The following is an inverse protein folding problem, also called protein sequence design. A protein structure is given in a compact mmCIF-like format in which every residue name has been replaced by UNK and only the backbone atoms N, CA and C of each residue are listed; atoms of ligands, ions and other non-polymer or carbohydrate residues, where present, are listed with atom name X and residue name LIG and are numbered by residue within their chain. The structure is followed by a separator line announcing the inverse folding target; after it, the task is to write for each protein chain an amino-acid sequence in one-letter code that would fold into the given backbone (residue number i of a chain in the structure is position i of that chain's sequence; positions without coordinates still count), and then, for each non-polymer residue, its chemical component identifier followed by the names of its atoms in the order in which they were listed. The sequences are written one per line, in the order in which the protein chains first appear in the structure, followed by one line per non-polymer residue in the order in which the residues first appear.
data_IF_655585163384
#
_entry.id   IF_655585163384
#
_cell.length_a   1.000
_cell.length_b   1.000
_cell.length_c   1.000
_cell.angle_alpha   90.00
_cell.angle_beta   90.00
_cell.angle_gamma   90.00
#
_symmetry.space_group_name_H-M   'P 1'
#
loop_
_entity.id
_entity.type
_entity.pdbx_description
1 polymer ?
#
# COMPACT_ATOMS: atom_id res chain seq x y z
N UNK A 1 -2.63 -14.50 77.74
CA UNK A 1 -2.14 -13.50 76.15
C UNK A 1 -2.12 -12.39 76.94
N UNK A 2 -0.65 -11.91 77.17
CA UNK A 2 -0.52 -11.46 77.82
C UNK A 2 -0.29 -9.77 77.00
N UNK A 3 -0.69 -8.41 77.68
CA UNK A 3 -0.60 -7.16 76.86
C UNK A 3 0.64 -7.11 76.05
N UNK A 4 1.56 -6.89 76.41
CA UNK A 4 3.26 -7.17 76.05
C UNK A 4 2.91 -8.10 74.52
N UNK A 5 2.58 -9.24 74.93
CA UNK A 5 2.15 -9.82 73.55
C UNK A 5 1.41 -9.51 72.40
N UNK A 6 0.66 -9.16 72.86
CA UNK A 6 -0.42 -8.37 71.80
C UNK A 6 0.37 -6.84 71.61
N UNK A 7 0.94 -6.20 72.29
CA UNK A 7 1.79 -4.97 71.52
C UNK A 7 2.89 -5.73 70.52
N UNK A 8 3.71 -6.49 71.03
CA UNK A 8 4.40 -6.52 69.88
C UNK A 8 4.15 -7.37 68.85
N UNK A 9 2.75 -8.35 68.96
CA UNK A 9 2.31 -8.65 67.62
C UNK A 9 1.59 -7.65 66.60
N UNK A 10 1.20 -6.44 67.07
CA UNK A 10 0.79 -4.98 66.77
C UNK A 10 1.99 -4.64 65.84
N UNK A 11 3.26 -4.12 66.75
CA UNK A 11 4.23 -3.96 66.15
C UNK A 11 5.34 -4.55 64.71
N UNK A 12 5.23 -5.93 65.16
CA UNK A 12 5.27 -6.59 64.15
C UNK A 12 4.74 -6.62 62.95
N UNK A 13 3.21 -6.55 62.60
CA UNK A 13 2.27 -6.23 61.61
C UNK A 13 2.60 -4.74 61.21
N UNK A 14 2.38 -3.86 61.98
CA UNK A 14 2.90 -2.56 61.45
C UNK A 14 4.15 -2.80 60.51
N UNK A 15 4.89 -3.51 61.10
CA UNK A 15 6.35 -3.03 60.16
C UNK A 15 5.95 -3.80 58.79
N UNK A 16 5.56 -5.18 58.75
CA UNK A 16 5.44 -5.64 57.73
C UNK A 16 4.72 -4.71 56.89
N UNK A 17 3.66 -4.16 57.20
CA UNK A 17 2.42 -2.97 56.56
C UNK A 17 3.66 -1.72 56.00
N UNK A 18 4.30 -1.48 56.89
CA UNK A 18 5.26 -0.45 56.60
C UNK A 18 5.92 -0.78 55.41
N UNK A 19 6.69 -1.81 55.13
CA UNK A 19 7.43 -2.55 53.87
C UNK A 19 6.78 -2.41 52.92
N UNK A 20 5.28 -2.90 52.71
CA UNK A 20 4.51 -3.58 51.39
C UNK A 20 4.25 -1.84 51.44
N UNK A 21 3.39 -0.68 51.96
CA UNK A 21 3.71 0.42 52.09
C UNK A 21 4.74 1.42 51.39
N UNK A 22 5.49 1.31 51.70
CA UNK A 22 6.80 1.49 50.85
C UNK A 22 7.30 0.76 49.62
N UNK A 23 7.40 -0.30 49.75
CA UNK A 23 7.34 -0.73 47.73
C UNK A 23 5.95 -0.58 47.24
N UNK A 24 4.81 -0.30 47.44
CA UNK A 24 3.94 -0.03 47.00
C UNK A 24 3.81 1.59 46.13
N UNK A 25 4.64 2.51 47.38
CA UNK A 25 4.73 3.58 46.84
C UNK A 25 5.99 4.21 45.84
N UNK A 26 6.75 3.12 45.79
CA UNK A 26 7.63 3.55 44.65
C UNK A 26 6.82 2.74 43.30
N UNK A 27 6.13 1.68 42.93
CA UNK A 27 5.61 1.25 42.14
C UNK A 27 4.67 2.24 41.19
N UNK A 28 3.82 3.02 42.45
CA UNK A 28 2.91 4.06 42.59
C UNK A 28 3.63 5.25 41.96
N UNK A 29 5.05 5.86 42.11
CA UNK A 29 5.49 6.87 41.75
C UNK A 29 6.44 6.53 40.31
N UNK A 30 6.25 5.34 39.51
CA UNK A 30 6.68 4.87 38.39
C UNK A 30 5.66 5.32 37.41
N UNK A 31 4.23 4.81 38.09
CA UNK A 31 3.31 5.24 37.49
C UNK A 31 2.51 6.27 36.97
N UNK A 32 2.97 7.09 38.27
CA UNK A 32 2.13 8.38 38.80
C UNK A 32 2.00 9.51 37.16
N UNK A 33 3.43 9.65 36.51
CA UNK A 33 3.16 10.82 35.34
C UNK A 33 2.03 10.27 34.45
N UNK A 34 2.26 9.06 34.06
CA UNK A 34 1.45 8.43 33.18
C UNK A 34 -0.31 8.40 33.37
N UNK A 35 -1.03 8.34 34.85
CA UNK A 35 -2.09 7.86 35.27
C UNK A 35 -2.62 9.41 35.21
N UNK A 36 -1.47 10.67 35.89
CA UNK A 36 -1.80 11.78 35.42
C UNK A 36 -2.16 12.59 34.69
N UNK A 37 -1.43 11.85 32.99
CA UNK A 37 -1.77 12.34 31.90
C UNK A 37 -3.22 11.80 31.22
N UNK A 38 -3.45 11.04 32.01
CA UNK A 38 -5.06 10.63 31.72
C UNK A 38 -6.22 11.44 31.87
N UNK A 39 -6.49 12.50 30.94
CA UNK A 39 -7.69 13.29 31.11
C UNK A 39 -9.08 12.85 30.99
N UNK A 40 -8.95 11.61 30.76
CA UNK A 40 -10.42 10.91 30.32
C UNK A 40 -10.01 9.33 30.27
N UNK A 41 -10.98 9.12 31.25
CA UNK A 41 -10.41 7.79 31.66
C UNK A 41 -11.41 6.49 31.31
N UNK A 42 -12.43 7.50 30.78
CA UNK A 42 -13.84 6.35 30.32
C UNK A 42 -14.48 7.37 29.05
N UNK A 43 -15.12 6.19 28.44
CA UNK A 43 -15.65 6.00 26.77
C UNK A 43 -15.97 7.38 26.42
N UNK A 44 -15.73 8.39 25.34
CA UNK A 44 -16.67 9.09 24.90
C UNK A 44 -16.69 9.58 23.45
N UNK A 45 -17.42 9.94 22.96
CA UNK A 45 -17.46 9.77 21.02
C UNK A 45 -16.00 10.72 20.73
N UNK A 46 -16.13 11.84 21.22
CA UNK A 46 -15.06 12.86 20.65
C UNK A 46 -14.12 12.43 20.91
N UNK A 47 -13.08 12.14 19.86
CA UNK A 47 -11.77 11.57 20.09
C UNK A 47 -10.88 12.11 20.86
N UNK A 48 -9.68 11.49 21.53
CA UNK A 48 -8.90 11.75 21.77
C UNK A 48 -7.95 12.10 21.44
N UNK A 49 -6.98 13.21 22.28
CA UNK A 49 -5.94 14.15 21.76
C UNK A 49 -4.66 13.33 21.47
N UNK A 50 -4.26 13.92 20.52
CA UNK A 50 -2.86 12.87 20.35
C UNK A 50 -1.57 12.60 21.44
N UNK A 51 -1.76 13.79 22.39
CA UNK A 51 -0.77 13.84 23.66
C UNK A 51 -1.41 12.34 24.90
N UNK A 52 -2.69 12.26 24.97
CA UNK A 52 -3.44 11.15 25.42
C UNK A 52 -2.99 9.83 24.79
N UNK A 53 -3.31 9.71 23.60
CA UNK A 53 -2.94 8.74 22.02
C UNK A 53 -1.56 7.94 22.71
N UNK A 54 -0.68 9.21 22.43
CA UNK A 54 1.12 8.57 22.90
C UNK A 54 1.11 8.20 24.45
N UNK A 55 0.30 9.05 25.05
CA UNK A 55 0.25 8.81 26.49
C UNK A 55 0.04 7.06 26.94
N UNK A 56 -1.27 6.67 26.04
CA UNK A 56 -1.53 5.58 26.52
C UNK A 56 -0.44 4.34 25.52
N UNK A 57 0.12 4.65 24.26
CA UNK A 57 0.81 3.75 24.07
C UNK A 57 1.92 3.61 24.40
N UNK A 58 2.97 4.80 25.52
CA UNK A 58 4.07 4.70 26.32
C UNK A 58 3.76 4.29 27.59
N UNK A 59 2.62 3.98 27.77
CA UNK A 59 2.16 3.26 29.23
C UNK A 59 2.36 2.30 29.01
N UNK A 60 0.81 1.74 27.89
CA UNK A 60 1.42 -0.17 27.58
C UNK A 60 3.00 -0.18 27.19
N UNK A 61 3.21 0.22 26.18
CA UNK A 61 4.27 -0.56 26.49
C UNK A 61 5.39 -0.35 27.95
N UNK A 62 5.74 0.60 28.60
CA UNK A 62 6.19 0.48 30.17
C UNK A 62 5.92 -0.58 30.50
N UNK A 63 4.44 -1.08 30.50
CA UNK A 63 3.68 -2.44 31.42
C UNK A 63 4.25 -3.54 30.49
N UNK A 64 4.28 -3.28 29.43
CA UNK A 64 4.95 -5.05 28.56
C UNK A 64 5.80 -5.27 28.70
N UNK A 65 6.73 -3.98 29.47
CA UNK A 65 8.79 -4.16 29.40
C UNK A 65 8.91 -4.55 30.64
N UNK A 66 7.77 -3.71 31.78
CA UNK A 66 8.65 -4.36 33.40
C UNK A 66 7.76 -4.16 34.05
N UNK A 67 6.47 -5.10 33.72
CA UNK A 67 5.10 -5.58 34.38
C UNK A 67 4.83 -7.24 34.08
N UNK A 68 4.40 -7.63 35.04
CA UNK A 68 3.49 -8.88 35.13
C UNK A 68 2.28 -9.17 34.20
N UNK A 69 2.61 -9.66 33.30
CA UNK A 69 1.45 -10.43 32.01
C UNK A 69 -0.27 -9.95 32.86
N UNK A 70 -0.58 -10.22 33.53
CA UNK A 70 -1.73 -10.12 34.19
C UNK A 70 -1.92 -8.38 34.44
N UNK A 71 -1.23 -7.68 34.76
CA UNK A 71 -1.18 -6.09 35.16
C UNK A 71 -1.09 -5.65 33.87
N UNK A 72 -0.63 -6.03 32.24
CA UNK A 72 -0.18 -5.78 31.46
C UNK A 72 -2.12 -5.99 30.64
N UNK A 73 -2.37 -6.72 30.85
CA UNK A 73 -3.72 -7.15 30.70
C UNK A 73 -5.00 -6.09 31.28
N UNK A 74 -4.66 -5.92 32.44
CA UNK A 74 -5.55 -5.04 33.45
C UNK A 74 -5.76 -4.02 32.64
N UNK A 75 -4.38 -3.01 31.93
CA UNK A 75 -4.06 -1.71 32.14
C UNK A 75 -4.55 -1.82 30.16
N UNK A 76 -4.40 -3.18 29.46
CA UNK A 76 -5.01 -3.28 27.46
C UNK A 76 -6.84 -2.65 28.20
N UNK A 77 -7.38 -3.66 29.38
CA UNK A 77 -8.91 -3.30 29.55
C UNK A 77 -9.07 -1.94 29.91
N UNK A 78 -8.31 -1.19 31.01
CA UNK A 78 -8.56 -0.29 30.98
C UNK A 78 -8.42 0.90 29.93
N UNK A 79 -7.21 0.57 28.57
CA UNK A 79 -7.03 1.16 27.72
C UNK A 79 -8.08 1.42 26.96
N UNK A 80 -8.80 0.04 26.31
CA UNK A 80 -10.06 -0.24 25.33
C UNK A 80 -10.61 0.94 25.80
N UNK A 81 -11.48 0.53 26.86
CA UNK A 81 -12.37 1.60 27.28
C UNK A 81 -12.38 2.94 26.88
N UNK A 82 -11.47 3.98 26.98
CA UNK A 82 -11.18 4.67 26.91
C UNK A 82 -10.52 5.39 25.61
N UNK A 83 -10.00 4.34 24.70
CA UNK A 83 -9.61 4.23 23.79
C UNK A 83 -10.78 3.22 22.45
N UNK A 84 -11.76 2.67 22.86
CA UNK A 84 -12.76 2.04 22.19
C UNK A 84 -12.86 2.27 20.93
N UNK A 85 -12.75 3.50 19.97
CA UNK A 85 -12.95 3.42 18.40
C UNK A 85 -11.06 3.66 17.96
N UNK A 86 -9.95 2.77 18.65
CA UNK A 86 -8.64 3.08 18.30
C UNK A 86 -8.57 1.65 17.86
N UNK A 87 -8.81 1.05 16.85
CA UNK A 87 -7.91 -0.57 16.43
C UNK A 87 -6.62 -0.56 16.74
N UNK A 88 -5.83 0.31 16.77
CA UNK A 88 -4.56 -0.02 17.06
C UNK A 88 -4.13 -0.05 18.44
N UNK A 89 -4.70 -0.07 19.36
CA UNK A 89 -4.71 -0.84 21.33
C UNK A 89 -5.30 -1.83 21.03
N UNK A 90 -7.15 -2.25 20.31
CA UNK A 90 -7.46 -3.78 19.89
C UNK A 90 -6.49 -4.49 19.72
N UNK A 91 -5.67 -4.73 18.65
CA UNK A 91 -4.96 -5.26 17.78
C UNK A 91 -3.90 -5.26 18.73
N UNK A 92 -3.01 -4.39 19.15
CA UNK A 92 -2.13 -4.53 20.18
C UNK A 92 -2.37 -5.68 21.47
N UNK A 93 -3.69 -5.80 21.77
CA UNK A 93 -4.17 -6.40 23.09
C UNK A 93 -4.25 -7.95 22.82
N UNK A 94 -4.46 -8.34 21.27
CA UNK A 94 -4.51 -9.52 21.16
C UNK A 94 -3.37 -10.43 21.22
N UNK A 95 -2.32 -9.23 21.06
CA UNK A 95 -0.83 -10.15 21.70
C UNK A 95 -0.48 -11.24 22.87
N UNK A 96 -1.41 -10.57 24.20
CA UNK A 96 -1.54 -10.79 25.17
C UNK A 96 -2.79 -11.46 26.18
N UNK A 97 -3.46 -11.37 24.81
CA UNK A 97 -5.27 -12.27 25.81
C UNK A 97 -4.72 -13.68 25.40
N UNK A 98 -5.06 -14.57 26.26
CA UNK A 98 -5.59 -16.04 26.57
C UNK A 98 -7.03 -15.90 25.34
N UNK A 99 -7.92 -15.02 25.52
CA UNK A 99 -9.40 -15.23 24.74
C UNK A 99 -9.22 -14.23 23.67
N UNK A 100 -8.27 -14.71 22.20
CA UNK A 100 -8.17 -13.64 21.38
C UNK A 100 -9.66 -14.03 20.72
N UNK A 101 -10.89 -14.72 20.41
CA UNK A 101 -11.87 -14.38 19.95
C UNK A 101 -12.61 -13.67 21.00
N UNK A 102 -12.43 -13.15 22.20
CA UNK A 102 -13.29 -12.58 22.83
C UNK A 102 -13.01 -11.17 22.70
N UNK A 103 -11.61 -11.21 22.66
CA UNK A 103 -11.29 -8.92 22.26
C UNK A 103 -11.69 -9.06 20.38
N UNK A 104 -11.73 -9.82 19.64
CA UNK A 104 -12.26 -9.99 18.17
C UNK A 104 -13.64 -9.20 18.18
N UNK A 105 -14.42 -10.28 19.00
CA UNK A 105 -15.72 -10.13 19.04
C UNK A 105 -16.42 -8.67 19.43
N UNK A 106 -15.43 -8.46 20.60
CA UNK A 106 -15.68 -7.72 21.37
C UNK A 106 -15.29 -5.81 20.04
N UNK A 107 -14.37 -5.84 19.75
CA UNK A 107 -13.94 -5.01 18.87
C UNK A 107 -14.85 -4.99 17.64
N UNK A 108 -14.69 -6.16 16.63
CA UNK A 108 -15.67 -6.12 15.84
C UNK A 108 -17.19 -6.04 15.73
N UNK A 109 -17.74 -6.16 16.58
CA UNK A 109 -19.21 -6.37 16.63
C UNK A 109 -20.03 -5.48 17.88
N UNK A 110 -18.90 -4.66 18.45
CA UNK A 110 -19.00 -3.76 19.64
C UNK A 110 -18.80 -2.28 18.76
N UNK A 111 -17.60 -1.75 19.10
CA UNK A 111 -17.17 -0.52 19.27
C UNK A 111 -16.67 -0.25 17.80
N UNK A 112 -15.92 -1.36 16.66
CA UNK A 112 -15.57 -0.59 15.65
C UNK A 112 -16.22 -1.40 14.37
N UNK A 113 -17.94 -1.43 14.02
CA UNK A 113 -18.38 -2.31 13.23
C UNK A 113 -18.58 -2.41 12.01
N UNK A 114 -17.59 -1.11 11.39
CA UNK A 114 -17.95 -0.75 10.25
C UNK A 114 -16.17 -0.24 9.56
N UNK A 115 -15.56 -1.00 10.37
CA UNK A 115 -14.03 -0.74 10.25
C UNK A 115 -13.07 -2.00 9.49
N UNK A 116 -13.60 -1.94 8.59
CA UNK A 116 -12.53 -3.16 7.64
C UNK A 116 -11.47 -3.88 8.06
N UNK A 117 -10.36 -3.48 8.25
CA UNK A 117 -9.03 -3.82 8.64
C UNK A 117 -9.16 -4.70 9.68
N UNK A 118 -9.92 -4.52 10.97
CA UNK A 118 -9.75 -5.46 12.15
C UNK A 118 -10.58 -6.28 11.72
N UNK A 119 -11.76 -6.67 10.91
CA UNK A 119 -12.37 -7.58 10.84
C UNK A 119 -11.98 -8.58 9.69
N UNK A 120 -11.19 -7.69 8.72
CA UNK A 120 -10.38 -8.83 7.89
C UNK A 120 -9.04 -9.65 8.78
N UNK A 121 -8.63 -8.81 9.81
CA UNK A 121 -7.59 -9.43 10.55
C UNK A 121 -8.21 -10.38 11.52
N UNK A 122 -9.53 -10.47 11.91
CA UNK A 122 -10.25 -11.25 12.63
C UNK A 122 -10.38 -12.72 11.48
N UNK A 123 -10.92 -12.36 10.30
CA UNK A 123 -11.15 -13.66 9.70
C UNK A 123 -9.47 -14.32 9.10
N UNK A 124 -8.77 -13.26 9.16
CA UNK A 124 -7.40 -14.16 8.52
C UNK A 124 -7.00 -15.02 9.91
N UNK A 125 -7.02 -14.46 11.59
CA UNK A 125 -6.98 -15.44 12.35
C UNK A 125 -8.18 -16.64 12.51
N UNK A 126 -9.17 -16.48 12.34
CA UNK A 126 -9.92 -17.59 12.22
C UNK A 126 -9.93 -18.82 11.27
N UNK A 127 -9.31 -18.29 9.72
CA UNK A 127 -8.68 -19.44 8.91
C UNK A 127 -8.04 -19.84 9.29
N UNK A 128 -6.49 -19.53 9.73
CA UNK A 128 -5.09 -20.25 10.64
C UNK A 128 -5.52 -20.90 11.57
N UNK A 129 -7.08 -20.64 12.17
CA UNK A 129 -7.50 -21.65 13.10
C UNK A 129 -8.23 -22.89 12.30
N UNK A 130 -8.39 -22.55 10.95
CA UNK A 130 -9.19 -23.63 10.42
C UNK A 130 -11.16 -23.21 10.12
N UNK A 131 -11.32 -22.50 11.44
CA UNK A 131 -12.33 -21.77 11.25
C UNK A 131 -12.84 -21.40 10.11
N UNK A 132 -13.41 -22.29 9.62
CA UNK A 132 -13.42 -21.12 7.49
C UNK A 132 -14.76 -20.54 7.35
N UNK A 133 -16.14 -21.18 8.75
CA UNK A 133 -17.51 -20.57 8.46
C UNK A 133 -17.26 -19.64 9.34
N UNK A 134 -16.84 -19.34 10.36
CA UNK A 134 -16.97 -17.90 11.00
C UNK A 134 -15.75 -17.09 10.26
N UNK A 135 -14.48 -17.19 9.86
CA UNK A 135 -14.00 -16.14 8.66
C UNK A 135 -15.05 -15.68 7.69
N UNK A 136 -15.51 -16.60 6.99
CA UNK A 136 -16.53 -16.07 6.08
C UNK A 136 -17.78 -15.80 6.40
N UNK A 137 -18.18 -16.00 7.78
CA UNK A 137 -18.84 -15.20 8.14
C UNK A 137 -18.74 -13.61 8.42
N UNK A 138 -17.57 -13.44 9.52
CA UNK A 138 -16.94 -12.40 9.52
C UNK A 138 -17.05 -11.45 8.46
N UNK A 139 -16.32 -12.21 7.61
CA UNK A 139 -16.37 -11.16 5.90
C UNK A 139 -17.55 -10.47 5.16
N UNK A 140 -18.40 -11.72 5.45
CA UNK A 140 -19.67 -11.12 4.33
C UNK A 140 -20.50 -10.72 5.51
N UNK A 141 -20.33 -10.12 6.75
CA UNK A 141 -20.66 -9.17 7.76
C UNK A 141 -20.24 -7.41 6.71
N UNK A 142 -18.79 -7.60 7.46
CA UNK A 142 -18.37 -6.77 7.03
C UNK A 142 -18.31 -6.25 5.59
N UNK A 143 -18.30 -6.85 4.36
CA UNK A 143 -19.03 -6.70 3.16
C UNK A 143 -19.94 -6.02 3.37
N UNK A 144 -21.27 -6.46 3.78
CA UNK A 144 -22.91 -6.07 4.07
C UNK A 144 -22.64 -4.63 4.19
N UNK A 145 -21.34 -4.01 5.45
CA UNK A 145 -21.45 -2.74 6.43
C UNK A 145 -20.45 -1.27 5.02
N UNK A 146 -19.87 -2.10 4.33
CA UNK A 146 -18.99 -1.56 3.28
C UNK A 146 -19.11 -1.46 1.85
N UNK A 147 -19.73 -0.47 1.41
CA UNK A 147 -19.59 -0.52 0.17
C UNK A 147 -17.95 -0.10 -0.72
N UNK A 148 -18.04 -0.91 -1.65
CA UNK A 148 -16.63 -0.38 -3.06
C UNK A 148 -15.28 -0.74 -1.77
N UNK A 149 -15.57 -1.37 -0.59
CA UNK A 149 -13.94 -2.46 -0.31
C UNK A 149 -13.63 -3.38 -1.28
N UNK A 150 -12.69 -2.82 -1.61
CA UNK A 150 -11.91 -4.16 -2.83
C UNK A 150 -11.22 -4.72 -1.65
N UNK A 151 -10.19 -4.49 -0.80
CA UNK A 151 -9.90 -5.17 0.59
C UNK A 151 -10.71 -6.28 1.42
N UNK A 152 -12.11 -5.75 1.62
CA UNK A 152 -12.97 -6.82 2.01
C UNK A 152 -13.36 -7.91 0.78
N UNK A 153 -13.40 -7.16 -0.24
CA UNK A 153 -13.88 -8.33 -1.87
C UNK A 153 -12.71 -9.05 -2.00
N UNK A 154 -11.54 -8.75 -2.02
CA UNK A 154 -10.29 -9.32 -2.57
C UNK A 154 -10.00 -10.53 -1.09
N UNK A 155 -10.18 -10.25 0.12
CA UNK A 155 -10.12 -10.91 1.15
C UNK A 155 -10.76 -12.13 1.00
N UNK A 156 -12.34 -11.95 0.53
CA UNK A 156 -13.22 -12.84 0.34
C UNK A 156 -13.10 -13.96 -0.54
N UNK A 157 -12.80 -13.49 -1.75
CA UNK A 157 -12.10 -14.34 -3.15
C UNK A 157 -11.25 -15.18 -2.31
N UNK A 158 -10.05 -14.56 -1.93
CA UNK A 158 -8.50 -15.34 -1.54
C UNK A 158 -9.33 -16.17 -0.69
N UNK A 159 -10.15 -16.40 0.32
CA UNK A 159 -10.25 -17.19 1.50
C UNK A 159 -11.04 -18.42 0.71
N UNK A 160 -12.34 -18.00 -0.10
CA UNK A 160 -13.04 -19.56 -1.13
C UNK A 160 -11.99 -19.71 -2.05
N UNK A 161 -11.35 -19.45 -2.49
CA UNK A 161 -10.08 -19.75 -3.46
C UNK A 161 -9.40 -20.55 -2.37
N UNK A 162 -9.00 -20.35 -1.29
CA UNK A 162 -7.95 -21.64 -0.51
C UNK A 162 -9.07 -22.52 -0.14
N UNK A 163 -10.02 -22.55 0.07
CA UNK A 163 -10.55 -23.37 0.60
C UNK A 163 -11.20 -24.66 -0.40
N UNK A 164 -11.53 -23.93 -2.19
CA UNK A 164 -11.65 -25.07 -3.04
C UNK A 164 -12.44 -24.76 -4.06
N UNK A 165 -13.51 -23.67 -3.78
CA UNK A 165 -14.74 -23.33 -3.87
C UNK A 165 -14.64 -22.68 -5.49
N UNK A 166 -15.22 -23.09 -6.70
CA UNK A 166 -15.58 -22.40 -7.63
C UNK A 166 -16.41 -20.80 -7.56
N UNK A 167 -15.12 -19.89 -8.14
CA UNK A 167 -15.77 -18.69 -7.92
C UNK A 167 -16.05 -17.62 -9.28
N UNK A 168 -16.59 -18.45 -10.53
CA UNK A 168 -16.75 -17.90 -11.64
C UNK A 168 -18.08 -17.19 -11.37
N UNK A 169 -18.98 -17.38 -10.94
CA UNK A 169 -20.51 -16.88 -10.49
C UNK A 169 -20.34 -15.52 -9.65
N UNK A 170 -19.82 -15.62 -8.70
CA UNK A 170 -19.24 -15.01 -7.73
C UNK A 170 -18.80 -13.41 -8.36
N UNK A 171 -17.37 -13.79 -8.83
CA UNK A 171 -17.03 -12.84 -9.72
C UNK A 171 -18.32 -12.08 -10.93
N UNK A 172 -18.34 -12.91 -11.49
CA UNK A 172 -19.77 -12.24 -12.35
C UNK A 172 -20.27 -11.75 -11.57
N UNK A 173 -21.16 -11.68 -10.44
CA UNK A 173 -21.98 -11.15 -9.70
C UNK A 173 -21.40 -9.85 -8.87
N UNK A 174 -20.11 -9.81 -8.71
CA UNK A 174 -19.64 -8.71 -8.56
C UNK A 174 -19.50 -7.56 -9.41
N UNK A 175 -18.93 -8.08 -10.90
CA UNK A 175 -18.76 -7.24 -11.79
C UNK A 175 -20.06 -6.82 -11.99
N UNK A 176 -21.10 -7.34 -12.55
CA UNK A 176 -22.47 -7.04 -13.04
C UNK A 176 -23.24 -6.23 -11.78
N UNK A 177 -22.72 -6.17 -10.58
CA UNK A 177 -23.20 -5.09 -9.34
C UNK A 177 -23.22 -3.72 -9.51
N UNK A 178 -24.36 -3.31 -10.59
CA UNK A 178 -24.76 -1.85 -10.68
C UNK A 178 -24.26 -0.84 -9.56
N UNK A 179 -23.96 -1.22 -8.23
CA UNK A 179 -24.17 -0.41 -7.62
C UNK A 179 -22.41 -0.16 -7.28
N UNK A 180 -21.80 -1.07 -7.33
CA UNK A 180 -20.21 -1.19 -7.75
C UNK A 180 -19.12 -0.08 -7.92
N UNK A 181 -18.08 0.60 -7.75
CA UNK A 181 -17.53 1.53 -8.04
C UNK A 181 -16.83 1.15 -9.51
N UNK A 182 -16.89 1.42 -10.49
CA UNK A 182 -16.44 1.11 -11.63
C UNK A 182 -14.63 0.92 -11.44
N UNK A 183 -14.02 2.04 -11.02
CA UNK A 183 -12.91 1.27 -10.40
C UNK A 183 -12.85 -0.58 -9.73
N UNK A 184 -13.80 -0.33 -8.74
CA UNK A 184 -13.91 -1.66 -8.23
C UNK A 184 -13.61 -2.56 -8.98
N UNK A 185 -15.02 -2.58 -10.30
CA UNK A 185 -15.18 -3.56 -11.16
C UNK A 185 -13.98 -3.81 -11.94
N UNK A 186 -13.03 -2.97 -12.63
CA UNK A 186 -11.70 -2.98 -13.15
C UNK A 186 -11.23 -3.71 -12.58
N UNK A 187 -10.57 -3.70 -11.27
CA UNK A 187 -9.59 -4.22 -10.21
C UNK A 187 -10.68 -5.72 -10.03
N UNK A 188 -11.57 -5.97 -10.08
CA UNK A 188 -12.71 -7.27 -9.91
C UNK A 188 -12.10 -7.71 -11.53
N UNK A 189 -12.16 -7.77 -12.70
CA UNK A 189 -12.63 -8.39 -13.73
C UNK A 189 -10.65 -8.86 -14.28
N UNK A 190 -9.80 -7.50 -13.76
CA UNK A 190 -8.48 -7.92 -14.07
C UNK A 190 -8.15 -9.09 -12.88
N UNK A 191 -8.34 -8.97 -11.60
CA UNK A 191 -8.49 -10.45 -10.69
C UNK A 191 -8.92 -11.46 -11.36
N UNK A 192 -10.49 -11.65 -11.97
CA UNK A 192 -11.03 -12.85 -12.57
C UNK A 192 -10.43 -13.55 -13.59
N UNK A 193 -10.05 -12.90 -14.53
CA UNK A 193 -9.07 -13.09 -15.49
C UNK A 193 -7.72 -13.94 -14.91
N UNK A 194 -6.97 -13.21 -14.57
CA UNK A 194 -6.07 -14.19 -13.78
C UNK A 194 -6.48 -15.24 -12.87
N UNK A 195 -7.50 -15.27 -12.24
CA UNK A 195 -7.85 -16.65 -11.67
C UNK A 195 -8.46 -17.17 -12.46
N UNK A 196 -8.89 -16.96 -13.57
CA UNK A 196 -9.17 -18.15 -14.94
C UNK A 196 -7.95 -18.75 -15.76
N UNK A 197 -6.88 -17.72 -15.61
CA UNK A 197 -5.85 -18.37 -16.30
C UNK A 197 -4.89 -19.06 -15.36
N UNK A 198 -4.98 -18.97 -14.00
CA UNK A 198 -3.79 -19.59 -12.96
C UNK A 198 -4.47 -20.51 -12.41
N UNK A 199 -5.98 -20.77 -11.95
CA UNK A 199 -6.51 -21.34 -11.42
C UNK A 199 -7.30 -22.34 -12.43
N UNK A 200 -8.01 -22.03 -13.13
CA UNK A 200 -8.84 -22.65 -13.65
C UNK A 200 -7.95 -23.68 -15.27
N UNK A 201 -6.72 -22.89 -15.79
CA UNK A 201 -6.13 -22.97 -16.65
C UNK A 201 -6.34 -22.39 -18.24
N UNK A 202 -7.87 -21.59 -17.93
CA UNK A 202 -8.89 -21.66 -18.86
C UNK A 202 -8.15 -19.93 -19.85
N UNK A 203 -6.99 -20.02 -20.54
CA UNK A 203 -6.63 -18.79 -21.31
C UNK A 203 -7.16 -18.05 -22.18
N UNK A 204 -8.58 -18.77 -22.46
CA UNK A 204 -9.39 -18.18 -23.52
C UNK A 204 -10.60 -17.75 -22.73
N UNK A 205 -10.97 -17.89 -21.82
CA UNK A 205 -12.23 -17.56 -21.43
C UNK A 205 -11.20 -16.24 -20.61
N UNK A 206 -10.08 -16.33 -20.28
CA UNK A 206 -9.34 -15.14 -19.20
C UNK A 206 -9.10 -14.10 -20.03
N UNK A 207 -8.81 -14.62 -22.07
CA UNK A 207 -8.56 -13.33 -22.71
C UNK A 207 -10.50 -12.96 -23.50
N UNK A 208 -11.31 -13.79 -23.69
CA UNK A 208 -12.50 -13.03 -23.36
C UNK A 208 -13.28 -12.37 -22.35
N UNK A 209 -13.33 -12.02 -21.34
CA UNK A 209 -13.23 -11.32 -20.44
C UNK A 209 -12.58 -9.85 -20.35
N UNK A 210 -11.03 -10.18 -20.77
CA UNK A 210 -10.58 -8.70 -21.06
C UNK A 210 -11.06 -8.04 -22.19
N UNK A 211 -11.04 -8.69 -23.46
CA UNK A 211 -11.64 -8.47 -24.66
C UNK A 211 -12.99 -7.79 -24.63
N UNK A 212 -14.13 -7.99 -23.79
CA UNK A 212 -15.32 -7.64 -23.26
C UNK A 212 -15.28 -6.11 -22.47
N UNK A 213 -14.32 -6.53 -21.38
CA UNK A 213 -13.83 -5.24 -20.54
C UNK A 213 -12.99 -3.82 -21.18
N UNK A 214 -12.87 -4.45 -22.36
CA UNK A 214 -11.82 -3.36 -23.22
C UNK A 214 -12.58 -2.72 -23.85
N UNK A 215 -14.13 -3.08 -24.63
CA UNK A 215 -14.84 -2.90 -25.49
C UNK A 215 -15.72 -1.48 -24.32
N UNK A 216 -15.85 -2.00 -23.03
CA UNK A 216 -16.72 -1.24 -22.26
C UNK A 216 -15.60 -0.10 -21.70
N UNK A 217 -14.37 -0.13 -21.90
CA UNK A 217 -13.26 0.60 -21.05
C UNK A 217 -12.22 0.99 -21.86
N UNK A 218 -12.13 1.40 -23.38
CA UNK A 218 -10.99 1.62 -24.27
C UNK A 218 -10.19 2.24 -24.05
N UNK A 219 -9.82 3.20 -23.09
CA UNK A 219 -8.56 4.03 -22.62
C UNK A 219 -8.03 3.24 -21.48
N UNK A 220 -8.57 1.90 -20.61
CA UNK A 220 -7.91 1.56 -19.28
C UNK A 220 -6.63 0.75 -19.53
N UNK A 221 -5.54 0.94 -20.24
CA UNK A 221 -4.44 0.34 -20.24
C UNK A 221 -4.21 -0.71 -19.74
N UNK A 222 -4.18 -1.14 -18.23
CA UNK A 222 -4.07 -2.29 -17.32
C UNK A 222 -4.61 -3.66 -18.49
N UNK A 223 -5.57 -2.79 -18.76
CA UNK A 223 -6.36 -4.32 -19.56
C UNK A 223 -5.86 -5.24 -20.71
N UNK A 224 -4.84 -4.00 -22.00
CA UNK A 224 -4.32 -4.49 -22.68
C UNK A 224 -2.91 -4.63 -21.96
N UNK A 225 -2.58 -4.44 -21.37
CA UNK A 225 -1.39 -5.48 -20.18
C UNK A 225 -1.72 -6.74 -19.92
N UNK A 226 -2.45 -6.81 -19.03
CA UNK A 226 -3.11 -8.48 -18.68
C UNK A 226 -3.41 -9.13 -19.98
N UNK A 227 -3.76 -8.34 -20.74
CA UNK A 227 -4.29 -9.51 -21.85
C UNK A 227 -3.36 -10.25 -22.73
N UNK A 228 -2.19 -8.97 -23.06
CA UNK A 228 -0.81 -9.52 -23.39
C UNK A 228 -0.17 -10.57 -22.50
N UNK A 229 -0.28 -10.38 -21.25
CA UNK A 229 0.59 -11.07 -20.55
C UNK A 229 -0.60 -12.52 -20.58
N UNK A 230 -1.59 -12.83 -20.55
CA UNK A 230 -2.43 -13.76 -20.95
C UNK A 230 -2.28 -14.82 -21.95
N UNK A 231 -2.14 -14.19 -23.18
CA UNK A 231 -1.71 -14.76 -24.12
C UNK A 231 -0.87 -14.91 -24.25
N UNK A 232 0.41 -14.04 -24.05
CA UNK A 232 2.02 -14.86 -23.69
C UNK A 232 2.51 -16.05 -23.06
N UNK A 233 1.81 -16.45 -21.44
CA UNK A 233 1.55 -17.26 -20.45
C UNK A 233 0.58 -18.65 -20.77
N UNK A 234 0.06 -18.10 -22.04
CA UNK A 234 -0.72 -19.99 -22.69
C UNK A 234 0.35 -20.88 -22.88
N UNK A 235 -0.26 -22.01 -23.16
CA UNK A 235 0.44 -22.92 -22.93
C UNK A 235 -0.52 -24.22 -24.13
N UNK A 236 -0.28 -24.65 -25.22
CA UNK A 236 1.04 -24.22 -26.31
C UNK A 236 0.76 -22.63 -26.07
N UNK A 237 2.36 -21.99 -26.69
CA UNK A 237 2.53 -20.59 -26.65
C UNK A 237 1.40 -19.88 -28.38
N UNK A 238 0.57 -19.31 -28.66
CA UNK A 238 -0.08 -19.02 -29.78
C UNK A 238 0.35 -17.74 -30.44
N UNK A 239 1.52 -17.45 -31.55
CA UNK A 239 2.23 -16.34 -32.13
C UNK A 239 1.08 -15.29 -32.68
N UNK A 240 0.08 -16.29 -33.10
CA UNK A 240 -0.75 -15.51 -33.91
C UNK A 240 -1.77 -14.47 -32.59
N UNK A 241 -2.38 -15.22 -31.57
CA UNK A 241 -2.93 -14.28 -30.93
C UNK A 241 -2.20 -13.08 -30.04
N UNK A 242 -0.26 -13.77 -29.94
CA UNK A 242 -0.09 -12.63 -28.93
C UNK A 242 -0.20 -11.46 -29.79
N UNK A 243 0.28 -11.63 -31.06
CA UNK A 243 0.03 -10.70 -32.20
C UNK A 243 -0.52 -9.95 -32.26
N UNK A 244 -2.30 -10.31 -32.78
CA UNK A 244 -3.32 -9.96 -32.74
C UNK A 244 -3.69 -8.79 -31.67
N UNK A 245 -3.34 -8.88 -30.03
CA UNK A 245 -3.38 -7.95 -28.80
C UNK A 245 -2.25 -6.88 -29.23
N UNK A 246 -1.57 -7.28 -29.85
CA UNK A 246 -0.45 -5.35 -30.77
C UNK A 246 -1.34 -4.97 -31.39
N UNK A 247 -1.77 -6.12 -32.51
CA UNK A 247 -2.86 -4.91 -33.69
C UNK A 247 -3.91 -4.34 -32.80
N UNK A 248 -4.54 -4.96 -31.77
CA UNK A 248 -6.00 -4.52 -31.24
C UNK A 248 -5.04 -2.93 -30.46
N UNK A 249 -4.17 -2.93 -29.82
CA UNK A 249 -3.28 -1.75 -29.36
C UNK A 249 -2.99 -0.56 -30.15
N UNK A 250 -2.47 -1.30 -31.02
CA UNK A 250 -1.92 -0.10 -32.51
C UNK A 250 -3.47 0.41 -33.19
N UNK A 251 -4.73 -0.67 -33.21
CA UNK A 251 -6.20 -0.03 -33.35
C UNK A 251 -7.16 0.74 -32.43
N UNK A 252 -6.36 0.65 -31.03
CA UNK A 252 -7.40 1.20 -29.90
C UNK A 252 -6.70 3.00 -30.18
N UNK A 253 -7.65 3.51 -28.96
CA UNK A 253 -7.71 5.29 -28.66
C UNK A 253 -6.23 5.42 -27.57
N UNK A 254 -5.95 4.26 -27.60
CA UNK A 254 -4.63 4.68 -25.99
C UNK A 254 -3.58 6.09 -27.01
N UNK A 255 -2.89 6.24 -25.72
CA UNK A 255 -1.88 7.06 -26.14
C UNK A 255 -0.56 6.86 -27.23
N UNK A 256 -0.27 7.62 -27.68
CA UNK A 256 0.99 7.34 -28.34
C UNK A 256 2.29 6.90 -27.40
N UNK A 257 2.42 7.43 -26.48
CA UNK A 257 3.50 6.89 -25.44
C UNK A 257 3.23 5.11 -25.22
N UNK A 258 2.02 5.12 -24.94
CA UNK A 258 1.63 3.41 -24.38
C UNK A 258 1.50 2.76 -25.76
N UNK A 259 1.05 3.08 -26.68
CA UNK A 259 1.45 2.56 -28.23
C UNK A 259 2.89 2.07 -28.77
N UNK A 260 3.93 2.91 -28.18
CA UNK A 260 4.99 3.16 -28.43
C UNK A 260 5.55 1.67 -27.83
N UNK A 261 5.49 2.11 -26.04
CA UNK A 261 6.09 0.49 -25.09
C UNK A 261 5.41 -0.63 -25.58
N UNK A 262 3.86 -0.97 -26.24
CA UNK A 262 3.83 -1.82 -26.61
C UNK A 262 4.13 -2.89 -28.13
N UNK A 263 4.66 -1.32 -28.48
CA UNK A 263 5.32 -1.71 -30.23
C UNK A 263 6.69 -2.25 -29.75
N UNK A 264 7.71 -1.95 -28.78
CA UNK A 264 8.98 -2.41 -28.30
C UNK A 264 8.92 -3.56 -27.91
N UNK A 265 7.35 -3.74 -27.38
CA UNK A 265 7.52 -5.35 -26.57
C UNK A 265 6.71 -6.51 -27.46
N UNK A 266 6.18 -6.10 -28.51
CA UNK A 266 5.88 -6.64 -30.26
C UNK A 266 7.54 -6.63 -31.13
N UNK A 267 8.29 -5.36 -31.08
CA UNK A 267 9.46 -5.89 -31.54
C UNK A 267 10.26 -7.12 -30.39
N UNK A 268 10.16 -6.79 -29.42
CA UNK A 268 11.17 -7.76 -28.44
C UNK A 268 10.63 -9.47 -28.50
N UNK A 269 9.35 -9.51 -29.28
CA UNK A 269 8.73 -10.61 -29.00
C UNK A 269 8.89 -11.34 -29.83
N UNK A 270 9.08 -10.85 -31.08
CA UNK A 270 9.25 -11.49 -32.72
C UNK A 270 10.93 -12.17 -32.76
N UNK A 271 11.48 -11.13 -31.82
CA UNK A 271 13.41 -10.91 -32.07
C UNK A 271 13.51 -12.49 -31.20
N UNK A 272 12.88 -12.47 -29.73
CA UNK A 272 13.16 -13.76 -29.05
C UNK A 272 12.33 -14.89 -29.20
N UNK A 273 11.16 -15.20 -29.18
CA UNK A 273 10.36 -16.01 -29.47
C UNK A 273 9.47 -16.61 -31.44
N UNK A 274 9.89 -15.07 -32.43
CA UNK A 274 9.16 -15.64 -33.17
C UNK A 274 9.72 -16.63 -34.33
N UNK A 275 9.07 -17.26 -34.57
CA UNK A 275 8.92 -18.52 -36.14
C UNK A 275 9.27 -18.16 -37.06
N UNK A 276 8.98 -16.75 -37.45
CA UNK A 276 9.16 -16.30 -39.03
C UNK A 276 9.87 -15.41 -38.68
N UNK A 277 11.47 -15.21 -39.10
CA UNK A 277 12.53 -14.25 -39.43
C UNK A 277 11.97 -13.10 -40.77
N UNK A 278 10.71 -13.32 -41.20
CA UNK A 278 10.01 -12.42 -42.48
C UNK A 278 9.10 -11.54 -41.41
N UNK A 279 8.85 -11.94 -41.01
CA UNK A 279 8.09 -10.59 -39.73
C UNK A 279 8.79 -9.97 -39.35
N UNK A 280 9.89 -10.44 -38.49
CA UNK A 280 11.06 -9.38 -37.83
C UNK A 280 11.31 -8.49 -38.90
N UNK A 281 11.85 -9.09 -40.59
CA UNK A 281 12.04 -7.94 -41.11
C UNK A 281 11.01 -7.09 -41.75
N UNK A 282 10.06 -7.23 -41.82
CA UNK A 282 8.86 -6.19 -41.75
C UNK A 282 8.66 -5.09 -40.39
N UNK A 283 9.08 -6.09 -39.46
CA UNK A 283 9.06 -4.68 -38.49
C UNK A 283 9.95 -3.70 -38.58
N UNK A 284 11.37 -4.64 -38.78
CA UNK A 284 12.40 -3.59 -39.04
C UNK A 284 12.31 -2.14 -40.21
N UNK A 285 11.65 -2.51 -40.98
CA UNK A 285 10.93 -1.68 -42.07
C UNK A 285 9.70 -0.74 -41.04
N UNK A 286 8.91 -1.36 -40.81
CA UNK A 286 7.97 -0.34 -40.25
C UNK A 286 8.90 0.51 -38.82
N UNK A 287 9.92 0.16 -38.08
CA UNK A 287 10.64 1.09 -37.21
C UNK A 287 11.46 1.88 -38.22
N UNK A 288 12.23 1.72 -39.12
CA UNK A 288 13.01 2.82 -40.12
C UNK A 288 12.15 3.97 -40.72
N UNK A 289 10.84 3.26 -41.08
CA UNK A 289 9.57 3.99 -41.57
C UNK A 289 9.37 4.92 -40.65
N UNK A 290 9.09 4.95 -39.38
CA UNK A 290 8.42 5.59 -38.03
C UNK A 290 9.93 6.54 -38.18
N UNK A 291 10.92 6.28 -37.80
CA UNK A 291 12.35 6.65 -37.07
C UNK A 291 12.60 8.30 -38.19
N UNK A 292 12.29 7.61 -40.22
CA UNK A 292 12.48 8.46 -41.19
C UNK A 292 11.55 9.59 -40.51
N UNK A 293 10.10 8.95 -40.38
CA UNK A 293 8.68 10.51 -40.23
C UNK A 293 9.24 11.35 -39.18
N UNK A 294 9.36 10.96 -38.04
CA UNK A 294 9.94 11.72 -36.46
C UNK A 294 11.33 12.85 -37.08
N UNK A 295 11.99 12.21 -37.85
CA UNK A 295 13.32 12.83 -37.95
C UNK A 295 12.97 14.35 -38.97
N UNK A 296 12.05 14.42 -40.20
CA UNK A 296 11.46 14.66 -41.12
C UNK A 296 10.05 15.93 -40.48
N UNK A 297 9.68 14.96 -39.58
CA UNK A 297 8.78 16.40 -38.83
C UNK A 297 9.37 16.99 -37.43
N UNK A 298 10.67 17.23 -37.12
CA UNK A 298 11.56 17.68 -36.66
C UNK A 298 12.43 18.68 -37.05
N UNK A 299 12.37 18.53 -38.61
CA UNK A 299 13.10 19.64 -39.74
C UNK A 299 11.80 20.10 -39.69
N UNK A 300 10.55 19.87 -39.99
CA UNK A 300 9.42 20.90 -40.43
C UNK A 300 9.25 21.99 -39.42
N UNK A 301 9.26 21.38 -37.94
CA UNK A 301 9.15 22.47 -36.99
C UNK A 301 10.42 23.17 -36.98
N UNK A 302 11.65 22.88 -37.05
CA UNK A 302 12.76 23.60 -37.45
C UNK A 302 12.89 24.86 -38.67
N UNK A 303 11.78 24.39 -39.69
CA UNK A 303 11.61 25.56 -40.73
C UNK A 303 10.70 26.71 -40.49
N UNK A 304 9.64 26.93 -39.66
CA UNK A 304 8.82 27.65 -39.05
C UNK A 304 9.12 28.82 -38.29
N UNK A 305 10.27 29.58 -38.59
CA UNK A 305 11.22 30.50 -38.40
C UNK A 305 11.25 31.36 -39.18
N UNK A 306 10.47 32.73 -39.40
CA UNK A 306 10.59 33.77 -40.03
C UNK A 306 11.78 34.56 -39.86
N UNK A 307 12.61 34.39 -41.09
CA UNK A 307 13.77 35.12 -40.85
C UNK A 307 13.49 36.64 -41.35
N UNK A 308 13.34 37.86 -41.06
CA UNK A 308 14.11 39.14 -41.43
C UNK A 308 14.25 40.34 -40.57
N UNK A 309 15.36 41.21 -40.85
CA UNK A 309 16.16 41.90 -40.18
C UNK A 309 16.23 43.19 -41.01
N UNK A 310 14.96 44.24 -40.29
CA UNK A 310 15.59 46.06 -41.11
C UNK A 310 16.01 46.51 -40.00
N UNK A 311 16.71 47.33 -39.27
CA UNK A 311 16.58 48.63 -38.10
C UNK A 311 15.53 49.61 -38.58
N UNK A 312 15.17 50.65 -37.90
CA UNK A 312 16.05 51.54 -37.10
C UNK A 312 14.92 52.75 -36.16
N UNK A 313 15.62 53.72 -35.13
CA UNK A 313 15.48 54.72 -35.03
C UNK A 313 14.62 55.15 -33.83
N UNK A 314 15.16 54.60 -32.36
CA UNK A 314 15.23 56.10 -31.53
C UNK A 314 14.07 56.56 -30.57
N UNK A 315 13.96 56.53 -29.17
CA UNK A 315 14.11 57.51 -28.54
C UNK A 315 14.10 57.32 -26.85
N UNK A 316 15.02 58.06 -26.11
CA UNK A 316 14.90 58.17 -24.94
C UNK A 316 13.94 58.00 -23.86
N UNK A 317 14.31 58.46 -21.96
CA UNK A 317 15.84 59.13 -21.85
C UNK A 317 16.24 58.85 -20.04
N UNK A 318 16.76 59.07 -19.69
CA UNK A 318 17.29 58.90 -18.42
C UNK A 318 16.94 58.14 -17.13
N UNK A 319 17.06 57.92 -16.09
CA UNK A 319 18.61 58.70 -15.36
C UNK A 319 19.22 57.50 -14.50
N UNK A 320 20.99 57.72 -14.32
CA UNK A 320 21.62 58.13 -13.00
C UNK A 320 21.42 56.86 -12.27
N UNK A 321 22.50 56.04 -11.34
CA UNK A 321 23.79 56.11 -11.62
C UNK A 321 24.35 54.85 -10.47
N UNK A 322 25.07 53.98 -10.32
CA UNK A 322 26.25 54.31 -10.87
C UNK A 322 27.67 53.49 -10.70
N UNK A 323 28.73 53.42 -11.41
CA UNK A 323 30.15 52.99 -11.01
C UNK A 323 30.28 52.04 -10.06
N UNK A 324 31.53 50.85 -9.35
CA UNK A 324 32.41 51.09 -10.55
C UNK A 324 33.24 48.90 -10.44
N UNK A 325 34.06 49.30 -11.74
CA UNK A 325 34.85 47.54 -11.97
C UNK A 325 35.01 46.90 -10.70
N UNK A 326 35.86 45.84 -11.12
CA UNK A 326 36.62 45.28 -12.30
C UNK A 326 36.68 44.11 -12.82
N UNK A 327 37.32 43.35 -14.03
CA UNK A 327 37.15 42.38 -14.40
C UNK A 327 38.25 41.74 -13.75
N UNK A 328 38.49 40.26 -13.86
CA UNK A 328 39.34 38.96 -13.73
C UNK A 328 39.43 38.37 -14.05
N UNK A 329 40.36 37.09 -14.72
CA UNK A 329 39.67 35.46 -15.30
C UNK A 329 40.02 34.84 -14.28
N UNK A 330 39.36 33.95 -14.33
CA UNK A 330 40.43 32.43 -14.48
C UNK A 330 40.65 31.09 -13.38
N UNK A 331 39.52 30.62 -13.17
CA UNK A 331 39.93 28.93 -13.44
C UNK A 331 39.95 28.07 -12.07
N UNK A 332 40.01 27.21 -11.85
CA UNK A 332 40.56 25.93 -10.61
C UNK A 332 40.40 26.31 -9.13
N UNK A 333 39.39 24.86 -8.78
CA UNK A 333 39.17 23.99 -7.84
C UNK A 333 40.74 24.42 -6.60
N UNK A 334 39.86 24.47 -5.81
CA UNK A 334 39.29 22.84 -4.49
C UNK A 334 38.97 22.86 -3.76
N UNK A 335 38.25 21.83 -3.24
CA UNK A 335 37.82 21.11 -1.80
C UNK A 335 37.68 22.18 -0.35
N UNK A 336 36.49 21.18 -0.18
CA UNK A 336 36.36 21.54 1.39
C UNK A 336 35.76 20.81 1.58
N UNK A 337 36.02 20.22 3.05
CA UNK A 337 35.79 19.07 3.48
C UNK A 337 34.51 18.58 4.39
N UNK A 338 33.75 17.65 4.35
CA UNK A 338 32.77 17.67 5.43
C UNK A 338 32.64 15.84 6.15
N UNK A 339 32.66 15.87 7.02
CA UNK A 339 33.11 14.69 7.84
C UNK A 339 31.88 13.55 8.15
N UNK A 340 32.33 12.27 8.16
CA UNK A 340 31.25 11.43 7.82
C UNK A 340 31.22 11.09 9.64
N UNK A 341 30.31 10.49 10.11
CA UNK A 341 29.70 10.17 11.57
C UNK A 341 28.62 9.37 11.40
N UNK A 342 29.25 7.88 11.23
CA UNK A 342 28.33 6.69 10.96
C UNK A 342 27.75 6.36 12.86
N UNK A 343 26.51 6.05 13.17
CA UNK A 343 26.27 5.84 14.78
C UNK A 343 25.24 4.70 14.41
N UNK A 344 26.04 3.64 14.90
CA UNK A 344 24.97 1.83 14.89
C UNK A 344 24.18 2.30 16.04
N UNK A 345 22.78 1.47 14.94
CA UNK A 345 21.51 0.92 15.26
C UNK A 345 21.42 -0.36 16.41
N UNK A 346 21.92 -0.86 17.22
CA UNK A 346 21.53 -1.83 17.75
C UNK A 346 20.16 -2.81 17.49
N UNK A 347 19.83 -4.02 16.89
CA UNK A 347 18.50 -4.31 16.90
C UNK A 347 17.72 -4.61 17.75
N UNK A 348 16.64 -4.61 17.97
CA UNK A 348 15.84 -5.30 18.35
C UNK A 348 14.75 -5.70 18.00
N UNK A 349 14.09 -7.13 18.12
CA UNK A 349 13.57 -8.40 16.89
C UNK A 349 12.06 -7.88 17.62
N UNK A 350 11.27 -7.33 16.41
CA UNK A 350 9.89 -6.92 16.95
C UNK A 350 9.01 -7.18 15.69
N UNK A 351 8.41 -8.68 15.65
CA UNK A 351 7.47 -9.10 14.82
C UNK A 351 6.64 -8.01 14.48
N UNK A 352 6.89 -7.27 13.54
CA UNK A 352 5.64 -5.93 13.19
C UNK A 352 4.34 -6.65 12.20
N UNK A 353 3.04 -7.03 12.68
CA UNK A 353 2.16 -7.85 11.87
C UNK A 353 1.29 -6.99 11.23
N UNK A 354 1.66 -5.32 11.59
CA UNK A 354 0.52 -4.48 11.22
C UNK A 354 1.32 -3.46 9.49
N UNK A 355 2.46 -4.21 9.84
CA UNK A 355 3.50 -3.27 8.50
C UNK A 355 2.47 -4.10 6.89
N UNK A 356 2.23 -5.29 6.96
CA UNK A 356 1.47 -6.27 6.18
C UNK A 356 0.55 -5.86 5.52
N UNK A 357 -0.93 -5.17 6.51
CA UNK A 357 -1.76 -4.51 6.14
C UNK A 357 -1.63 -3.28 5.37
N UNK A 358 -1.12 -2.33 5.75
CA UNK A 358 -0.71 -0.88 5.56
C UNK A 358 0.03 -1.12 3.83
N UNK A 359 0.45 -1.75 3.56
CA UNK A 359 1.14 -2.44 2.32
C UNK A 359 0.16 -2.73 1.67
N UNK A 360 -0.71 -3.69 1.65
CA UNK A 360 -1.66 -4.21 0.74
C UNK A 360 -3.01 -3.03 0.57
N UNK A 361 -3.22 -2.09 1.51
CA UNK A 361 -4.50 -1.50 1.32
C UNK A 361 -3.98 -0.25 0.64
N UNK A 362 -2.60 0.10 0.02
CA UNK A 362 -2.20 1.18 -0.84
C UNK A 362 -1.45 0.38 -2.17
N UNK A 363 -1.41 -0.58 -2.14
CA UNK A 363 -0.41 -0.82 -3.73
C UNK A 363 -1.10 -2.12 -4.48
N UNK A 364 -2.28 -1.41 -4.99
CA UNK A 364 -3.16 -2.22 -6.27
C UNK A 364 -2.34 -1.19 -7.64
N UNK A 365 -1.79 -1.03 -7.56
CA UNK A 365 -0.64 -0.34 -8.63
C UNK A 365 0.57 -0.84 -8.94
N UNK A 366 1.03 -1.88 -8.30
CA UNK A 366 2.61 -2.37 -8.23
C UNK A 366 2.27 -3.67 -8.94
N UNK A 367 1.27 -4.35 -8.99
CA UNK A 367 0.83 -5.83 -9.21
C UNK A 367 1.14 -5.74 -11.06
N UNK A 368 1.68 -5.68 -11.53
CA UNK A 368 2.12 -5.67 -13.25
C UNK A 368 3.67 -6.07 -13.27
N UNK A 369 3.93 -6.50 -12.10
CA UNK A 369 5.64 -7.05 -12.25
C UNK A 369 5.85 -7.99 -11.83
N UNK A 370 5.38 -9.12 -12.59
CA UNK A 370 5.61 -10.87 -12.28
C UNK A 370 6.19 -11.09 -13.78
N UNK A 371 7.37 -10.83 -13.95
CA UNK A 371 7.87 -11.32 -15.26
C UNK A 371 9.41 -10.64 -15.82
N UNK A 372 10.31 -10.42 -15.07
CA UNK A 372 11.61 -9.61 -15.58
C UNK A 372 12.60 -11.43 -14.58
N UNK A 373 12.99 -11.80 -15.74
CA UNK A 373 14.68 -12.37 -15.25
C UNK A 373 15.59 -11.64 -15.70
N UNK A 374 16.24 -11.56 -15.06
CA UNK A 374 17.01 -10.28 -14.88
C UNK A 374 18.53 -10.34 -16.05
N UNK A 375 18.64 -9.06 -16.66
CA UNK A 375 19.55 -8.79 -17.75
C UNK A 375 20.25 -7.45 -17.57
N UNK A 376 21.53 -7.16 -17.27
CA UNK A 376 22.37 -6.13 -16.85
C UNK A 376 22.14 -5.14 -17.97
N UNK A 377 22.09 -4.00 -17.61
CA UNK A 377 22.71 -3.32 -18.42
C UNK A 377 22.68 -1.37 -17.62
N UNK A 378 23.15 -0.75 -17.93
CA UNK A 378 23.61 0.85 -17.02
C UNK A 378 22.79 1.89 -17.03
N UNK A 379 22.60 3.31 -16.33
CA UNK A 379 21.45 3.93 -15.97
C UNK A 379 21.27 4.98 -16.99
N UNK A 380 20.99 6.06 -16.82
CA UNK A 380 20.59 7.40 -16.61
C UNK A 380 19.27 7.79 -15.70
N UNK A 381 19.96 8.67 -14.48
CA UNK A 381 18.48 9.31 -13.72
C UNK A 381 17.80 10.65 -14.49
N UNK A 382 16.45 10.34 -13.75
CA UNK A 382 15.59 11.28 -14.28
C UNK A 382 14.27 11.42 -12.64
N UNK A 383 14.58 12.65 -11.47
CA UNK A 383 14.05 12.75 -10.61
C UNK A 383 12.97 14.27 -10.81
N UNK A 384 11.75 13.58 -11.16
CA UNK A 384 10.59 14.63 -10.43
C UNK A 384 9.41 13.81 -9.54
N UNK A 385 9.40 14.25 -8.62
CA UNK A 385 8.56 13.61 -7.61
C UNK A 385 7.66 14.90 -7.37
N UNK A 386 6.14 14.57 -7.47
CA UNK A 386 5.08 15.67 -7.05
C UNK A 386 4.02 15.07 -6.42
N UNK A 387 4.32 15.88 -4.86
CA UNK A 387 3.30 16.09 -3.75
C UNK A 387 2.36 16.49 -3.98
N UNK A 388 1.36 15.30 -3.72
CA UNK A 388 -0.04 15.42 -3.45
C UNK A 388 -0.35 15.28 -2.07
N UNK A 389 -1.02 16.19 -0.92
CA UNK A 389 -1.20 16.29 0.15
C UNK A 389 -2.87 16.33 -0.19
N UNK A 390 -3.71 15.21 0.36
CA UNK A 390 -5.11 15.10 0.93
C UNK A 390 -5.47 13.90 1.99
N UNK A 391 -5.40 14.24 3.05
CA UNK A 391 -6.91 15.50 3.08
C UNK A 391 -7.92 14.38 3.96
N UNK A 392 -7.88 14.64 5.38
CA UNK A 392 -8.83 13.63 6.22
C UNK A 392 -10.27 14.32 6.20
N UNK A 393 -11.62 13.30 5.57
CA UNK A 393 -12.50 13.46 6.27
C UNK A 393 -13.00 11.84 6.30
#
# INVERSE_FOLDING_TARGET
MSEVVKKAAKDLLLADFELLATHNEKEVKLRWAFEEAIKRPYFHSKPLDSTQLKNWRRYLEFEMANGGEDRAIFLFERCVIACAQYEEFWLKSLSRHTDVRNVYTRACRQHLPYKASIHITWAFYEERQGNFDEALAVISNIEMQTTDNMCVLNHKLNLLRRHGDDLNDLFTSYIDKKELNADCVKLLTSKYSRYLLKIKGDADKAGEVLKDAITKNPLHEPFYTQLLDVEYQRQPLDEDKVLAVFELVNASSLSSEIKQKFYSRRYEFIDDLGSDVTRLYSLYQELEENMSAASKDKKRAHSATPSDKTVDAKKAKTSMYTNNGTAAAGAYSSQSYHQQQQAANYGSSGQDWNSYYQQQGMDYSQYGAYGQQGYYQQGYGGYTGYDYNTGYY
#
